data_IF_020358533356
#
_entry.id   IF_020358533356
#
_cell.length_a   1.000
_cell.length_b   1.000
_cell.length_c   1.000
_cell.angle_alpha   90.00
_cell.angle_beta   90.00
_cell.angle_gamma   90.00
#
_symmetry.space_group_name_H-M   'P 1'
#
loop_
_entity.id
_entity.type
_entity.pdbx_description
1 polymer ?
#
# COMPACT_ATOMS: atom_id res chain seq x y z
N UNK A 1 -9.10 19.47 -17.04
CA UNK A 1 -9.59 18.21 -16.56
C UNK A 1 -9.88 17.87 -15.56
N UNK A 2 -10.91 17.73 -14.90
CA UNK A 2 -11.18 17.49 -13.99
C UNK A 2 -11.00 15.87 -13.12
N UNK A 3 -10.72 16.03 -11.69
CA UNK A 3 -10.08 15.26 -11.32
C UNK A 3 -10.83 14.03 -11.77
N UNK A 4 -11.83 13.61 -11.95
CA UNK A 4 -13.21 12.57 -12.59
C UNK A 4 -12.42 12.14 -14.06
N UNK A 5 -12.10 12.90 -15.28
CA UNK A 5 -11.69 12.60 -16.42
C UNK A 5 -10.24 12.18 -16.60
N UNK A 6 -9.43 12.66 -15.75
CA UNK A 6 -7.81 12.42 -15.10
C UNK A 6 -7.92 10.83 -14.45
N UNK A 7 -9.11 10.82 -13.52
CA UNK A 7 -8.98 9.50 -12.98
C UNK A 7 -9.28 8.12 -14.04
N UNK A 8 -10.32 8.60 -14.73
CA UNK A 8 -10.81 7.52 -16.31
C UNK A 8 -9.35 7.50 -17.06
N UNK A 9 -8.72 8.37 -17.12
CA UNK A 9 -7.83 8.14 -18.50
C UNK A 9 -6.93 7.46 -17.52
N UNK A 10 -6.55 7.86 -16.35
CA UNK A 10 -5.08 7.18 -15.47
C UNK A 10 -5.46 5.47 -15.11
N UNK A 11 -6.49 5.08 -14.61
CA UNK A 11 -6.78 3.81 -14.36
C UNK A 11 -7.74 3.27 -14.97
N UNK A 12 -8.53 3.25 -15.90
CA UNK A 12 -9.61 2.80 -17.35
C UNK A 12 -10.40 2.27 -15.95
N UNK A 13 -10.98 3.01 -14.91
CA UNK A 13 -12.33 2.67 -14.09
C UNK A 13 -13.12 3.72 -14.75
N UNK A 14 -14.62 3.70 -14.71
CA UNK A 14 -15.67 4.90 -14.85
C UNK A 14 -15.88 5.22 -13.33
N UNK A 15 -15.59 4.71 -12.53
CA UNK A 15 -15.66 5.02 -11.22
C UNK A 15 -14.83 4.73 -10.00
N UNK A 16 -14.81 5.09 -8.87
CA UNK A 16 -13.99 4.95 -7.80
C UNK A 16 -13.49 3.43 -7.94
N UNK A 17 -12.52 3.04 -7.60
CA UNK A 17 -12.39 1.48 -7.17
C UNK A 17 -11.75 1.00 -5.71
N UNK A 18 -12.12 -0.23 -5.78
CA UNK A 18 -11.36 -0.68 -4.49
C UNK A 18 -10.11 -1.49 -4.47
N UNK A 19 -9.28 -1.36 -3.62
CA UNK A 19 -7.82 -2.09 -3.86
C UNK A 19 -7.92 -2.74 -2.44
N UNK A 20 -7.11 -3.59 -2.13
CA UNK A 20 -6.52 -4.28 -1.02
C UNK A 20 -4.53 -4.07 -1.14
N UNK A 21 -4.16 -3.75 -0.38
CA UNK A 21 -2.53 -3.94 0.19
C UNK A 21 -2.07 -5.14 0.40
N UNK A 22 -1.39 -5.93 -0.18
CA UNK A 22 -0.89 -7.66 0.13
C UNK A 22 0.93 -7.61 -0.05
N UNK A 23 1.43 -6.21 -0.08
CA UNK A 23 2.46 -5.77 0.41
C UNK A 23 4.01 -6.73 -0.59
N UNK A 24 4.64 -7.74 -0.14
CA UNK A 24 5.56 -8.99 -0.44
C UNK A 24 4.68 -9.71 0.27
N UNK A 25 3.68 -10.23 0.84
CA UNK A 25 3.17 -11.12 1.83
C UNK A 25 2.56 -11.93 0.78
N UNK A 26 2.01 -11.43 -0.44
CA UNK A 26 1.67 -12.47 -1.79
C UNK A 26 2.77 -13.88 -2.25
N UNK A 27 3.85 -13.22 -1.73
CA UNK A 27 4.68 -14.17 -2.59
C UNK A 27 5.73 -14.95 -0.62
N UNK A 28 5.98 -14.08 0.16
CA UNK A 28 6.67 -14.42 0.89
C UNK A 28 5.70 -15.13 2.19
N UNK A 29 4.60 -14.88 2.02
CA UNK A 29 3.60 -16.15 3.34
C UNK A 29 2.94 -17.23 2.86
N UNK A 30 3.62 -17.87 1.89
CA UNK A 30 3.49 -19.23 1.10
C UNK A 30 2.99 -20.33 1.51
N UNK A 31 3.29 -20.69 3.10
CA UNK A 31 3.58 -21.61 3.70
C UNK A 31 2.14 -21.93 4.29
N UNK A 32 1.42 -23.67 4.46
CA UNK A 32 0.22 -23.66 5.41
C UNK A 32 -0.11 -23.25 6.06
N UNK A 33 -0.98 -22.51 6.04
CA UNK A 33 -1.93 -21.36 6.98
C UNK A 33 -1.40 -20.21 6.95
N UNK A 34 -0.71 -19.83 6.20
CA UNK A 34 0.03 -18.62 6.31
C UNK A 34 -0.77 -17.06 5.08
N UNK A 35 -1.87 -17.89 4.18
CA UNK A 35 -3.01 -16.55 3.93
C UNK A 35 -2.80 -16.75 2.31
N UNK A 36 -1.45 -17.77 1.58
CA UNK A 36 -1.24 -16.87 0.40
C UNK A 36 -1.18 -19.02 -0.28
N UNK A 37 -0.70 -19.80 0.18
CA UNK A 37 -0.34 -20.89 -0.65
C UNK A 37 -0.75 -21.36 -1.75
N UNK A 38 -2.19 -20.62 -1.79
CA UNK A 38 -2.99 -20.97 -2.96
C UNK A 38 -3.66 -19.49 -3.55
N UNK A 39 -2.76 -19.02 -4.82
CA UNK A 39 -2.89 -17.61 -5.31
C UNK A 39 -4.60 -17.72 -5.88
N UNK A 40 -4.92 -18.73 -6.53
CA UNK A 40 -6.58 -19.01 -7.09
C UNK A 40 -7.33 -18.42 -6.06
N UNK A 41 -7.51 -19.45 -4.85
CA UNK A 41 -8.35 -19.36 -3.88
C UNK A 41 -8.28 -17.74 -3.03
N UNK A 42 -6.92 -17.61 -3.13
CA UNK A 42 -6.56 -15.67 -2.29
C UNK A 42 -8.06 -14.64 -3.03
N UNK A 43 -7.36 -15.04 -4.69
CA UNK A 43 -7.73 -13.84 -5.37
C UNK A 43 -9.36 -14.16 -5.62
N UNK A 44 -9.74 -15.43 -5.39
CA UNK A 44 -11.25 -15.71 -5.62
C UNK A 44 -12.09 -14.88 -4.55
N UNK A 45 -11.36 -15.18 -3.35
CA UNK A 45 -11.95 -14.75 -2.34
C UNK A 45 -11.72 -13.30 -2.08
N UNK A 46 -10.85 -12.76 -2.71
CA UNK A 46 -10.42 -10.99 -2.93
C UNK A 46 -11.87 -10.32 -3.95
N UNK A 47 -12.17 -11.06 -5.45
CA UNK A 47 -13.43 -10.82 -6.14
C UNK A 47 -14.53 -11.08 -5.46
N UNK A 48 -14.39 -12.37 -4.51
CA UNK A 48 -15.89 -12.72 -3.74
C UNK A 48 -16.31 -10.98 -2.43
N UNK A 49 -15.47 -10.71 -1.86
CA UNK A 49 -15.28 -9.56 -1.57
C UNK A 49 -15.48 -7.82 -2.25
N UNK A 50 -15.54 -8.35 -3.69
CA UNK A 50 -15.60 -7.32 -4.57
C UNK A 50 -14.65 -5.97 -4.54
N UNK A 51 -13.61 -6.35 -4.53
CA UNK A 51 -12.47 -5.90 -4.61
C UNK A 51 -12.27 -5.36 -6.12
N UNK A 52 -11.41 -4.63 -6.52
CA UNK A 52 -11.48 -4.31 -8.07
C UNK A 52 -9.74 -4.56 -8.22
N UNK A 53 -8.92 -4.39 -7.60
CA UNK A 53 -7.43 -4.07 -7.46
C UNK A 53 -6.59 -4.62 -6.38
N UNK A 54 -5.16 -5.09 -6.93
CA UNK A 54 -4.62 -5.46 -5.37
C UNK A 54 -3.22 -4.70 -5.09
N UNK A 55 -2.49 -4.21 -4.48
CA UNK A 55 -1.26 -3.54 -4.71
C UNK A 55 -0.51 -4.46 -4.09
N UNK A 56 1.43 -4.88 -4.84
CA UNK A 56 2.08 -5.77 -4.26
C UNK A 56 3.55 -5.72 -4.04
N UNK A 57 4.42 -5.79 -3.58
CA UNK A 57 5.78 -5.82 -4.20
C UNK A 57 5.92 -6.63 -5.42
N UNK A 58 6.38 -5.78 -6.11
CA UNK A 58 7.23 -6.39 -7.24
C UNK A 58 8.78 -6.61 -7.50
N UNK A 59 8.97 -6.36 -6.47
CA UNK A 59 11.06 -6.89 -6.11
C UNK A 59 11.83 -6.48 -7.40
N UNK A 60 11.31 -4.93 -7.77
CA UNK A 60 11.80 -4.48 -8.74
C UNK A 60 13.42 -4.72 -9.27
N UNK A 61 14.60 -4.28 -7.79
CA UNK A 61 15.84 -4.29 -7.93
C UNK A 61 16.05 -5.96 -8.04
N UNK A 62 15.21 -7.36 -7.77
CA UNK A 62 15.95 -8.37 -7.36
C UNK A 62 15.17 -8.56 -9.12
N UNK A 63 14.03 -8.22 -9.15
CA UNK A 63 13.71 -8.86 -10.90
C UNK A 63 14.76 -8.59 -11.59
N UNK A 64 14.87 -7.26 -12.00
CA UNK A 64 15.56 -6.69 -12.44
C UNK A 64 17.39 -7.35 -13.12
N UNK A 65 17.84 -7.43 -11.51
CA UNK A 65 19.05 -8.13 -11.36
C UNK A 65 19.63 -9.65 -12.08
N UNK A 66 18.26 -10.26 -11.44
CA UNK A 66 18.62 -11.59 -12.50
C UNK A 66 17.10 -12.35 -12.17
N UNK A 67 16.20 -12.18 -12.57
CA UNK A 67 14.76 -12.71 -12.38
C UNK A 67 14.59 -14.20 -12.14
N UNK A 68 15.63 -15.12 -12.73
CA UNK A 68 15.86 -16.41 -12.33
C UNK A 68 16.25 -17.11 -11.50
N UNK A 69 17.04 -16.17 -10.61
CA UNK A 69 17.83 -16.63 -9.11
C UNK A 69 16.71 -17.30 -8.22
N UNK A 70 17.13 -17.73 -7.37
CA UNK A 70 16.49 -17.93 -6.51
C UNK A 70 17.26 -17.17 -5.29
N UNK A 71 16.45 -16.06 -4.76
CA UNK A 71 16.86 -15.38 -3.92
C UNK A 71 16.50 -15.56 -2.28
N UNK A 72 17.26 -15.38 -1.56
CA UNK A 72 16.99 -15.70 0.35
C UNK A 72 17.10 -13.91 0.83
N UNK A 73 15.58 -14.25 1.47
CA UNK A 73 15.34 -12.55 1.90
C UNK A 73 15.26 -12.92 2.95
N UNK A 74 16.28 -11.32 3.67
CA UNK A 74 16.37 -11.26 5.43
C UNK A 74 14.67 -11.38 6.12
N UNK A 75 14.22 -12.07 6.97
CA UNK A 75 13.08 -11.52 7.85
C UNK A 75 12.64 -10.07 7.85
N UNK A 76 11.99 -9.36 8.05
CA UNK A 76 10.92 -8.40 8.21
C UNK A 76 10.07 -8.58 9.14
N UNK A 77 9.91 -7.93 10.41
CA UNK A 77 9.57 -8.27 11.44
C UNK A 77 9.10 -9.40 12.18
N UNK A 78 9.53 -9.58 13.13
CA UNK A 78 8.77 -11.22 13.62
C UNK A 78 7.75 -10.94 14.39
N UNK A 79 6.88 -10.83 13.56
CA UNK A 79 4.87 -10.84 13.73
C UNK A 79 4.60 -12.18 13.17
N UNK A 80 3.72 -12.89 13.21
CA UNK A 80 3.27 -13.37 12.23
C UNK A 80 2.45 -13.67 11.46
N UNK A 81 1.25 -12.33 11.76
CA UNK A 81 0.95 -11.82 10.64
C UNK A 81 0.86 -10.43 9.90
N UNK A 82 1.97 -9.91 10.65
CA UNK A 82 2.68 -8.91 9.72
C UNK A 82 4.21 -9.24 9.38
N UNK A 83 4.94 -8.98 7.50
CA UNK A 83 6.11 -9.20 7.34
C UNK A 83 6.22 -11.17 7.40
N UNK A 84 7.49 -10.68 6.62
CA UNK A 84 7.95 -12.21 6.98
C UNK A 84 9.15 -12.64 8.21
N UNK A 85 8.34 -13.72 9.27
CA UNK A 85 8.83 -13.63 10.26
C UNK A 85 10.19 -14.59 10.54
N UNK A 86 10.66 -15.00 9.31
CA UNK A 86 11.73 -16.16 8.99
C UNK A 86 12.91 -15.77 7.37
N UNK A 87 13.29 -16.39 7.71
CA UNK A 87 14.24 -16.07 6.43
C UNK A 87 13.53 -17.20 5.14
N UNK A 88 13.50 -16.40 4.05
CA UNK A 88 12.14 -16.82 2.93
C UNK A 88 13.51 -16.89 1.68
N UNK A 89 12.98 -17.95 0.81
CA UNK A 89 13.31 -17.76 -0.40
C UNK A 89 12.18 -18.25 -1.54
N UNK A 90 12.58 -17.36 -2.51
CA UNK A 90 11.47 -16.75 -3.20
C UNK A 90 12.13 -17.23 -4.97
N UNK A 91 11.37 -17.20 -6.03
CA UNK A 91 11.82 -17.52 -7.44
C UNK A 91 11.03 -16.29 -8.34
N UNK A 92 11.40 -15.37 -8.77
CA UNK A 92 10.63 -14.60 -9.04
C UNK A 92 9.99 -14.65 -10.89
N UNK A 93 10.63 -15.35 -11.25
CA UNK A 93 9.94 -15.61 -12.99
C UNK A 93 8.48 -16.12 -12.96
N UNK A 94 8.72 -17.31 -12.23
CA UNK A 94 7.69 -18.63 -12.61
C UNK A 94 6.33 -17.82 -11.57
N UNK A 95 6.75 -17.68 -10.61
CA UNK A 95 5.80 -16.86 -9.74
C UNK A 95 5.12 -15.72 -9.84
N UNK A 96 6.34 -14.61 -10.06
CA UNK A 96 5.23 -13.48 -10.79
C UNK A 96 4.54 -13.78 -11.77
N UNK A 97 4.85 -13.97 -13.10
CA UNK A 97 3.99 -14.48 -14.03
C UNK A 97 2.45 -15.11 -13.50
N UNK A 98 2.81 -16.68 -13.25
CA UNK A 98 1.92 -17.31 -12.51
C UNK A 98 0.74 -16.04 -11.46
N UNK A 99 1.45 -15.48 -10.50
CA UNK A 99 0.39 -14.75 -10.06
C UNK A 99 -0.87 -13.47 -11.50
N UNK A 100 0.13 -12.62 -12.00
CA UNK A 100 -0.31 -12.03 -12.55
C UNK A 100 -1.54 -12.66 -13.61
N UNK A 101 -1.01 -13.76 -14.08
CA UNK A 101 -2.00 -14.45 -14.99
C UNK A 101 -3.18 -14.90 -14.13
N UNK A 102 -3.48 -14.92 -13.03
CA UNK A 102 -4.13 -15.60 -11.83
C UNK A 102 -5.09 -14.24 -11.38
N UNK A 103 -4.33 -12.89 -11.60
CA UNK A 103 -5.04 -12.08 -11.32
C UNK A 103 -5.66 -11.34 -12.64
N UNK A 104 -5.23 -12.05 -13.43
CA UNK A 104 -6.07 -11.65 -15.23
C UNK A 104 -7.13 -12.12 -14.87
N UNK A 105 -7.30 -13.75 -14.32
CA UNK A 105 -8.13 -15.05 -14.59
C UNK A 105 -9.46 -13.85 -13.72
N UNK A 106 -9.15 -13.59 -12.29
CA UNK A 106 -10.01 -13.66 -11.36
C UNK A 106 -10.69 -11.60 -11.80
N UNK A 107 -10.03 -11.29 -12.69
CA UNK A 107 -10.14 -9.79 -13.37
C UNK A 107 -9.98 -8.55 -12.57
N UNK A 108 -8.64 -9.07 -11.61
CA UNK A 108 -8.16 -8.08 -10.71
C UNK A 108 -7.38 -7.33 -11.27
N UNK A 109 -7.04 -6.07 -11.02
CA UNK A 109 -5.92 -5.37 -11.48
C UNK A 109 -4.52 -5.59 -9.84
N UNK A 110 -3.70 -5.45 -11.27
CA UNK A 110 -2.32 -5.22 -10.05
C UNK A 110 -1.70 -3.63 -10.21
N UNK A 111 -1.73 -3.52 -9.02
CA UNK A 111 -0.84 -2.37 -8.37
C UNK A 111 0.68 -2.26 -8.57
N UNK A 112 1.58 -2.09 -8.95
CA UNK A 112 2.95 -2.73 -8.58
C UNK A 112 3.52 -1.80 -7.70
N UNK A 113 4.37 -2.06 -6.17
CA UNK A 113 5.10 -1.31 -5.59
C UNK A 113 6.30 -1.51 -5.29
N UNK A 114 7.08 -1.54 -4.23
CA UNK A 114 8.27 -2.25 -3.67
C UNK A 114 8.47 -1.48 -2.34
N UNK A 115 8.41 -2.40 -1.06
CA UNK A 115 10.05 -2.46 -0.11
C UNK A 115 10.95 -2.52 -0.25
N UNK A 116 11.70 -2.56 -1.20
CA UNK A 116 13.23 -3.12 -1.56
C UNK A 116 13.57 -4.21 -0.43
N UNK A 117 12.77 -5.27 -0.38
CA UNK A 117 13.26 -6.43 0.49
C UNK A 117 14.41 -6.49 0.82
N UNK A 118 15.14 -6.65 1.94
CA UNK A 118 16.69 -7.10 1.67
C UNK A 118 16.93 -8.38 1.55
N UNK A 119 17.66 -8.86 0.80
CA UNK A 119 17.91 -10.22 0.27
C UNK A 119 19.96 -10.37 1.13
N UNK A 120 20.17 -11.39 1.09
CA UNK A 120 21.60 -11.71 1.61
C UNK A 120 22.82 -10.76 0.95
N UNK A 121 22.38 -10.60 -0.26
CA UNK A 121 23.59 -9.68 -0.67
C UNK A 121 23.41 -8.23 -0.74
N UNK A 122 22.31 -7.56 -0.34
CA UNK A 122 21.54 -6.13 -0.21
C UNK A 122 21.70 -5.82 -1.38
N UNK A 123 21.06 -6.23 -2.32
CA UNK A 123 20.59 -5.99 -3.72
C UNK A 123 19.83 -4.80 -3.81
N UNK A 124 19.26 -3.97 -2.68
CA UNK A 124 18.81 -3.00 -2.49
C UNK A 124 19.30 -1.76 -3.00
N UNK A 125 21.00 -1.97 -2.08
CA UNK A 125 21.88 -1.64 -2.17
C UNK A 125 22.85 -0.96 -3.38
N UNK A 126 22.21 -1.46 -4.18
CA UNK A 126 22.99 -1.24 -5.60
C UNK A 126 22.36 0.18 -6.67
N UNK A 127 21.53 -0.33 -5.90
CA UNK A 127 20.10 1.79 -6.57
C UNK A 127 21.24 2.49 -5.78
N UNK A 128 21.47 3.21 -6.92
CA UNK A 128 22.58 4.61 -6.44
C UNK A 128 22.61 5.98 -6.66
N UNK A 129 21.28 6.05 -7.82
CA UNK A 129 20.67 7.15 -8.54
C UNK A 129 19.22 7.02 -8.43
N UNK A 130 18.65 8.26 -9.20
CA UNK A 130 17.30 7.95 -9.54
C UNK A 130 16.98 7.34 -11.28
N UNK A 131 18.18 7.30 -11.96
CA UNK A 131 18.36 6.84 -12.45
C UNK A 131 18.46 5.11 -12.65
N UNK A 132 19.40 4.38 -11.62
CA UNK A 132 19.12 3.49 -11.19
C UNK A 132 17.53 2.93 -10.74
N UNK A 133 16.85 3.72 -10.14
CA UNK A 133 15.80 3.40 -9.56
C UNK A 133 14.76 3.64 -10.61
N UNK A 134 14.97 4.20 -12.08
CA UNK A 134 13.82 4.15 -12.85
C UNK A 134 14.14 2.80 -13.63
N UNK A 135 16.02 2.34 -13.77
CA UNK A 135 15.99 1.62 -14.72
C UNK A 135 15.60 -0.21 -14.15
N UNK A 136 15.53 -0.24 -12.73
CA UNK A 136 15.36 -1.53 -12.50
C UNK A 136 13.59 -1.42 -12.43
N UNK A 137 13.05 -0.52 -12.68
CA UNK A 137 11.52 -0.59 -12.35
C UNK A 137 10.97 -0.79 -14.42
N UNK A 138 12.12 -0.03 -15.16
CA UNK A 138 11.67 -0.27 -16.42
C UNK A 138 12.22 -1.65 -17.16
N UNK A 139 12.76 -2.37 -16.41
CA UNK A 139 13.70 -3.82 -16.82
C UNK A 139 12.68 -4.68 -16.02
N UNK A 140 11.94 -4.46 -14.74
CA UNK A 140 10.37 -5.43 -14.39
C UNK A 140 9.61 -5.01 -15.19
N UNK A 141 9.04 -4.16 -15.81
CA UNK A 141 7.73 -3.93 -16.73
C UNK A 141 8.70 -4.70 -18.11
N UNK A 142 9.81 -4.69 -18.77
CA UNK A 142 9.90 -5.42 -19.69
C UNK A 142 9.54 -7.07 -19.36
N UNK A 143 9.94 -7.44 -18.31
CA UNK A 143 9.33 -9.10 -18.22
C UNK A 143 8.14 -8.90 -18.47
N UNK A 144 7.20 -7.93 -17.32
CA UNK A 144 5.55 -8.16 -17.45
C UNK A 144 5.43 -7.80 -18.55
N UNK A 145 5.58 -7.33 -19.81
CA UNK A 145 5.50 -6.67 -21.37
C UNK A 145 5.62 -7.83 -21.97
N UNK A 146 6.63 -8.97 -22.26
CA UNK A 146 7.31 -9.89 -22.66
C UNK A 146 6.15 -10.80 -22.54
N UNK A 147 5.29 -10.99 -21.07
CA UNK A 147 4.66 -12.04 -20.80
C UNK A 147 3.01 -11.48 -21.03
N UNK A 148 2.36 -10.48 -21.90
CA UNK A 148 1.71 -9.72 -22.05
C UNK A 148 0.56 -9.75 -21.08
N UNK A 149 0.99 -9.35 -19.81
CA UNK A 149 0.56 -9.29 -18.55
C UNK A 149 0.36 -7.51 -18.15
N UNK A 150 0.94 -6.57 -19.45
CA UNK A 150 1.22 -4.82 -19.23
C UNK A 150 -0.09 -4.47 -18.80
N UNK A 151 -1.10 -4.57 -19.64
CA UNK A 151 -2.55 -4.28 -19.64
C UNK A 151 -3.31 -4.55 -18.38
N UNK A 152 -2.94 -5.51 -17.82
CA UNK A 152 -3.26 -5.76 -16.20
C UNK A 152 -2.52 -4.86 -15.20
N UNK A 153 -1.47 -4.30 -15.62
CA UNK A 153 -0.64 -3.16 -14.28
C UNK A 153 -1.92 -2.27 -14.06
N UNK A 154 -1.75 -1.72 -12.77
CA UNK A 154 -2.78 -0.42 -12.73
C UNK A 154 -2.34 0.69 -12.27
N UNK A 155 -1.18 0.83 -11.90
CA UNK A 155 0.08 2.00 -11.64
C UNK A 155 1.16 1.60 -11.07
N UNK A 156 2.80 2.19 -11.03
CA UNK A 156 3.34 2.05 -10.28
C UNK A 156 3.71 2.84 -9.09
N UNK A 157 3.57 2.33 -7.96
CA UNK A 157 3.93 3.17 -6.83
C UNK A 157 5.51 2.43 -6.72
N UNK A 158 6.78 3.56 -7.41
CA UNK A 158 8.10 3.27 -7.15
C UNK A 158 9.00 3.44 -6.20
N UNK A 159 8.71 3.41 -4.59
CA UNK A 159 9.28 2.80 -3.28
C UNK A 159 7.67 3.47 -2.59
N UNK A 160 7.62 2.30 -1.60
CA UNK A 160 6.61 2.29 -0.48
C UNK A 160 7.35 3.55 0.32
N UNK A 161 6.28 4.06 0.84
CA UNK A 161 6.20 5.65 2.12
C UNK A 161 7.74 6.54 1.32
N UNK A 162 7.55 6.52 0.47
CA UNK A 162 8.82 7.45 -0.10
C UNK A 162 9.05 8.69 0.64
N UNK A 163 10.20 9.19 1.29
CA UNK A 163 11.64 8.62 1.40
C UNK A 163 12.10 7.73 2.53
N UNK A 164 11.28 7.46 3.15
CA UNK A 164 11.01 6.31 4.46
C UNK A 164 12.64 5.57 4.45
N UNK A 165 13.67 5.53 5.41
CA UNK A 165 14.90 4.84 4.82
C UNK A 165 14.82 3.48 5.17
N UNK A 166 14.22 2.87 6.10
CA UNK A 166 13.20 2.05 5.86
C UNK A 166 13.30 1.18 4.97
N UNK A 167 12.59 1.23 4.04
CA UNK A 167 11.69 1.17 2.70
C UNK A 167 12.84 1.64 1.34
N UNK A 168 13.66 2.80 1.56
CA UNK A 168 14.64 2.97 0.74
C UNK A 168 15.86 3.61 1.40
N UNK A 169 16.78 2.45 1.53
CA UNK A 169 18.38 2.86 2.50
C UNK A 169 19.19 2.87 1.46
N UNK A 170 18.96 2.97 0.13
CA UNK A 170 19.27 3.17 -0.73
C UNK A 170 19.90 4.55 -1.22
N UNK A 171 19.09 5.39 -0.89
CA UNK A 171 18.92 6.74 -0.85
C UNK A 171 20.53 7.67 0.12
N UNK A 172 20.37 7.17 0.82
CA UNK A 172 21.94 7.59 2.06
C UNK A 172 21.83 9.01 2.70
N UNK A 173 20.53 8.96 3.05
CA UNK A 173 20.64 10.26 3.34
C UNK A 173 19.60 9.76 5.01
N UNK A 174 20.41 10.08 5.96
CA UNK A 174 19.96 10.09 7.44
C UNK A 174 18.87 11.30 7.52
N UNK A 175 17.65 10.80 7.72
CA UNK A 175 16.45 12.08 8.30
C UNK A 175 15.87 12.39 7.21
N UNK A 176 16.06 11.99 5.87
CA UNK A 176 15.91 13.04 4.93
C UNK A 176 13.86 12.97 4.98
N UNK A 177 13.51 14.23 4.36
CA UNK A 177 11.85 13.90 4.53
C UNK A 177 11.27 14.19 2.87
N UNK A 178 10.14 14.05 2.87
CA UNK A 178 9.29 14.27 2.12
C UNK A 178 9.27 15.68 0.99
N UNK A 179 9.55 16.41 2.10
CA UNK A 179 9.90 17.93 1.67
C UNK A 179 11.38 18.47 1.44
N UNK A 180 11.68 17.41 1.31
CA UNK A 180 13.35 18.04 0.88
C UNK A 180 14.01 17.93 -0.47
N UNK A 181 14.53 19.22 -0.70
CA UNK A 181 15.02 18.93 -2.26
C UNK A 181 15.16 17.79 -2.86
N UNK A 182 15.95 17.22 -2.19
CA UNK A 182 16.80 16.03 -2.63
C UNK A 182 15.70 14.97 -2.40
N UNK A 183 14.90 14.63 -1.74
CA UNK A 183 13.88 13.67 -2.15
C UNK A 183 13.18 13.81 -3.32
N UNK A 184 12.52 15.37 -3.52
CA UNK A 184 11.55 15.34 -4.47
C UNK A 184 12.32 15.89 -5.94
N UNK A 185 13.95 16.09 -5.46
CA UNK A 185 14.64 16.09 -7.06
C UNK A 185 14.76 14.63 -7.50
N UNK A 186 15.01 13.29 -6.47
CA UNK A 186 14.74 11.76 -6.36
C UNK A 186 13.67 11.60 -7.67
N UNK A 187 12.32 11.82 -6.85
CA UNK A 187 11.27 11.66 -7.18
C UNK A 187 10.89 11.94 -8.49
N UNK A 188 11.79 13.47 -9.25
CA UNK A 188 11.04 13.81 -10.74
C UNK A 188 11.98 12.81 -11.15
N UNK A 189 13.16 12.89 -10.96
CA UNK A 189 14.53 12.30 -11.90
C UNK A 189 13.82 10.84 -12.31
N UNK A 190 13.60 10.17 -11.19
CA UNK A 190 13.19 8.71 -11.73
C UNK A 190 11.96 8.26 -11.84
N UNK A 191 10.61 9.16 -11.67
CA UNK A 191 9.42 9.30 -12.60
C UNK A 191 9.87 9.87 -14.29
N UNK A 192 10.78 10.79 -14.62
CA UNK A 192 10.90 11.19 -15.84
C UNK A 192 11.61 9.94 -16.45
N UNK A 193 12.54 9.16 -15.79
CA UNK A 193 13.79 8.33 -16.59
C UNK A 193 11.96 6.98 -16.57
N UNK A 194 11.13 6.62 -15.99
CA UNK A 194 10.35 5.40 -16.58
C UNK A 194 9.68 6.17 -17.32
N UNK A 195 8.70 7.30 -17.28
CA UNK A 195 7.85 7.78 -18.22
C UNK A 195 8.50 7.44 -19.83
N UNK A 196 9.45 7.86 -20.01
CA UNK A 196 10.55 7.92 -21.66
C UNK A 196 10.63 6.60 -21.75
N UNK A 197 9.65 5.56 -21.43
CA UNK A 197 9.93 3.95 -21.95
C UNK A 197 8.47 3.47 -21.75
N UNK A 198 7.81 3.92 -20.47
CA UNK A 198 6.12 3.45 -20.18
C UNK A 198 5.60 4.83 -20.01
N UNK A 199 4.92 5.94 -20.94
CA UNK A 199 4.27 6.97 -20.74
C UNK A 199 3.33 6.88 -20.23
N UNK A 200 2.39 6.16 -20.71
CA UNK A 200 1.16 5.53 -20.33
C UNK A 200 0.75 4.69 -19.11
N UNK A 201 1.72 4.25 -18.25
CA UNK A 201 1.20 3.81 -17.57
C UNK A 201 1.33 4.56 -16.05
N UNK A 202 0.26 4.83 -15.19
CA UNK A 202 0.51 5.86 -14.21
C UNK A 202 1.53 5.29 -13.06
N UNK A 203 2.06 6.93 -12.72
CA UNK A 203 3.29 6.40 -11.80
C UNK A 203 3.05 7.22 -10.87
N UNK A 204 3.23 6.92 -9.52
CA UNK A 204 3.42 7.46 -7.98
C UNK A 204 4.60 7.48 -6.89
N UNK A 205 4.96 7.70 -6.14
CA UNK A 205 5.27 7.60 -4.94
C UNK A 205 4.22 7.39 -4.33
N UNK A 206 4.13 6.39 -2.98
CA UNK A 206 3.49 6.50 -1.54
C UNK A 206 3.80 7.14 -0.59
N UNK A 207 3.43 7.68 0.21
CA UNK A 207 3.81 8.61 1.41
C UNK A 207 3.41 7.90 2.89
N UNK A 208 4.26 8.50 3.95
CA UNK A 208 3.31 8.45 5.22
C UNK A 208 4.31 9.49 5.65
N UNK A 209 3.23 10.47 5.71
CA UNK A 209 4.42 12.21 6.46
C UNK A 209 2.87 12.94 7.10
N UNK A 210 3.64 14.35 7.55
CA UNK A 210 2.33 15.66 8.04
C UNK A 210 1.95 16.31 6.61
N UNK A 211 1.23 15.71 6.50
CA UNK A 211 0.16 16.39 4.96
C UNK A 211 0.07 17.76 5.21
N UNK A 212 0.19 18.24 6.42
CA UNK A 212 0.23 19.75 6.50
C UNK A 212 0.87 20.49 5.68
N UNK A 213 2.34 19.86 5.78
CA UNK A 213 3.51 20.45 4.90
C UNK A 213 3.86 20.10 3.68
N UNK A 214 2.58 18.87 3.28
CA UNK A 214 2.83 18.43 2.01
C UNK A 214 1.84 19.65 0.78
N UNK A 215 1.21 20.44 1.31
CA UNK A 215 0.44 21.41 0.73
C UNK A 215 0.86 22.14 -0.50
N UNK A 216 2.31 22.56 0.02
CA UNK A 216 3.18 23.28 -1.18
C UNK A 216 4.36 22.56 -1.85
N UNK A 217 4.18 20.96 -1.57
CA UNK A 217 5.55 20.38 -2.61
C UNK A 217 4.84 19.79 -3.90
N UNK A 218 5.99 19.89 -4.34
CA UNK A 218 6.00 19.77 -5.97
C UNK A 218 4.94 18.70 -6.22
N UNK A 219 4.24 18.18 -6.68
CA UNK A 219 3.98 17.00 -6.94
C UNK A 219 3.75 16.44 -8.65
N UNK A 220 4.37 18.17 -9.24
CA UNK A 220 4.10 17.67 -10.70
C UNK A 220 4.46 16.66 -11.46
N UNK A 221 5.58 15.68 -10.92
CA UNK A 221 5.99 14.78 -12.09
C UNK A 221 4.99 13.57 -11.48
N UNK A 222 3.86 13.47 -10.63
CA UNK A 222 3.43 12.08 -10.20
C UNK A 222 2.14 12.59 -11.36
N UNK A 223 1.71 10.98 -11.39
CA UNK A 223 0.23 10.96 -12.21
C UNK A 223 -1.06 11.09 -11.25
N UNK A 224 -0.90 10.86 -9.78
CA UNK A 224 -1.51 10.74 -8.92
C UNK A 224 -1.28 11.14 -7.51
N UNK A 225 -2.00 10.78 -6.06
CA UNK A 225 -1.08 11.36 -4.86
C UNK A 225 -1.47 9.80 -4.34
N UNK A 226 -0.45 8.90 -3.70
CA UNK A 226 -1.16 7.79 -2.89
C UNK A 226 -0.66 8.04 -1.29
N UNK A 227 -0.85 8.90 -0.49
CA UNK A 227 -1.48 9.38 1.10
C UNK A 227 -1.34 8.00 1.69
N UNK A 228 -0.86 7.34 2.93
CA UNK A 228 -1.02 6.37 3.80
C UNK A 228 -1.39 7.43 4.93
N UNK A 229 -2.89 6.90 5.84
CA UNK A 229 -3.72 7.45 6.70
C UNK A 229 -4.40 6.73 7.22
N UNK A 230 -3.78 6.71 8.45
CA UNK A 230 -4.39 6.01 9.75
C UNK A 230 -4.38 7.18 11.09
N UNK A 231 -5.68 6.68 11.78
CA UNK A 231 -6.18 7.48 13.18
C UNK A 231 -4.72 7.47 14.35
N UNK A 232 -4.41 6.23 14.40
CA UNK A 232 -3.09 5.75 15.30
C UNK A 232 -1.99 7.15 14.57
N UNK A 233 -1.76 7.90 13.26
CA UNK A 233 -0.64 8.00 13.28
C UNK A 233 -0.80 10.01 13.29
N UNK A 234 -2.00 9.97 13.08
CA UNK A 234 -2.34 11.51 13.50
C UNK A 234 -3.29 11.72 14.49
N UNK A 235 -2.81 10.75 15.61
CA UNK A 235 -3.54 10.95 17.23
C UNK A 235 -2.23 10.28 18.07
N UNK A 236 -2.42 10.16 19.54
CA UNK A 236 -1.79 9.86 20.82
C UNK A 236 -2.41 8.61 20.97
N UNK A 237 -3.11 8.04 20.20
CA UNK A 237 -3.61 6.60 20.44
C UNK A 237 -2.39 5.47 21.07
N UNK A 238 -1.75 5.19 20.01
CA UNK A 238 -0.65 4.38 20.41
C UNK A 238 0.19 4.47 21.57
N UNK A 239 0.63 5.61 22.20
CA UNK A 239 1.15 6.00 23.00
C UNK A 239 0.03 5.72 24.18
N UNK A 240 -1.33 6.20 24.56
CA UNK A 240 -2.35 6.26 25.17
C UNK A 240 -2.85 4.70 25.67
N UNK A 241 -2.51 3.53 24.63
CA UNK A 241 -2.71 1.93 24.81
C UNK A 241 -1.29 1.26 25.06
N UNK A 242 -0.17 2.44 25.23
CA UNK A 242 0.91 1.22 25.36
C UNK A 242 1.42 0.47 24.59
N UNK A 243 1.58 0.91 23.40
CA UNK A 243 2.30 0.68 22.06
C UNK A 243 3.38 1.58 21.43
N UNK A 244 4.30 0.68 20.75
CA UNK A 244 5.49 1.21 20.52
C UNK A 244 5.48 0.63 19.16
N UNK A 245 5.52 1.66 18.14
CA UNK A 245 5.71 0.74 16.88
C UNK A 245 7.09 0.11 16.55
N UNK A 246 7.98 0.68 17.21
CA UNK A 246 9.82 0.49 16.41
C UNK A 246 10.31 -1.09 17.43
N UNK A 247 8.75 -1.14 18.18
CA UNK A 247 9.27 -2.89 19.23
C UNK A 247 8.62 -3.96 18.61
N UNK A 248 7.72 -3.77 18.19
CA UNK A 248 6.83 -5.08 17.11
C UNK A 248 6.63 -6.03 18.53
N UNK A 249 6.54 -6.04 19.66
CA UNK A 249 6.80 -6.85 20.65
C UNK A 249 5.57 -6.90 20.58
N UNK A 250 5.46 -8.30 21.64
CA UNK A 250 4.23 -9.04 22.66
C UNK A 250 3.38 -7.99 23.64
N UNK A 251 4.37 -7.79 24.45
CA UNK A 251 3.95 -6.46 25.35
C UNK A 251 3.29 -5.56 24.60
N UNK A 252 3.23 -4.74 23.18
CA UNK A 252 2.33 -4.10 22.23
C UNK A 252 1.46 -4.15 21.92
N UNK A 253 1.46 -5.57 21.45
CA UNK A 253 -0.01 -6.42 20.89
C UNK A 253 -0.78 -6.88 21.79
N UNK A 254 -0.37 -7.02 23.36
CA UNK A 254 -1.68 -7.68 24.29
C UNK A 254 -1.49 -6.18 24.81
N UNK A 255 -1.06 -5.31 25.03
CA UNK A 255 -1.58 -3.61 25.13
C UNK A 255 -2.95 -3.16 23.93
N UNK A 256 -2.82 -3.42 22.82
CA UNK A 256 -3.49 -3.10 22.18
C UNK A 256 -4.66 -4.20 22.08
N UNK A 257 -4.77 -5.12 22.35
CA UNK A 257 -5.67 -5.87 22.65
C UNK A 257 -6.38 -5.87 23.56
N UNK A 258 -5.88 -5.76 24.62
CA UNK A 258 -6.43 -5.12 26.14
C UNK A 258 -7.24 -3.86 26.72
N UNK A 259 -6.62 -2.72 25.74
CA UNK A 259 -7.04 -1.33 25.84
C UNK A 259 -7.12 -0.82 24.65
N UNK A 260 -6.75 -0.83 23.81
CA UNK A 260 -7.13 -0.56 22.29
C UNK A 260 -8.71 0.00 21.84
N UNK A 261 -9.44 -0.95 22.69
CA UNK A 261 -11.05 -0.97 22.52
C UNK A 261 -11.15 0.25 23.51
N UNK A 262 -11.30 0.27 24.97
CA UNK A 262 -11.90 0.64 25.32
C UNK A 262 -11.62 2.09 25.34
N UNK A 263 -9.68 2.21 24.84
CA UNK A 263 -9.43 3.78 24.50
C UNK A 263 -9.87 4.42 23.54
N UNK A 264 -10.43 3.81 22.65
CA UNK A 264 -11.04 4.55 21.32
C UNK A 264 -12.63 4.60 21.64
N UNK A 265 -13.11 3.69 22.40
CA UNK A 265 -14.80 3.91 22.72
C UNK A 265 -15.06 4.88 23.78
N UNK A 266 -13.79 5.33 24.40
CA UNK A 266 -13.97 6.67 25.46
C UNK A 266 -13.70 7.72 24.72
N UNK A 267 -13.04 7.76 23.66
CA UNK A 267 -12.01 8.86 22.95
C UNK A 267 -12.87 9.33 21.24
N UNK A 268 -13.71 8.25 21.16
CA UNK A 268 -14.15 7.87 19.94
C UNK A 268 -14.34 9.06 18.90
N UNK A 269 -14.83 10.42 19.59
CA UNK A 269 -15.44 11.07 18.81
C UNK A 269 -14.02 12.33 18.22
N UNK A 270 -12.81 12.42 19.23
CA UNK A 270 -11.94 12.93 19.30
C UNK A 270 -11.06 12.07 17.78
N UNK A 271 -10.72 10.87 18.13
CA UNK A 271 -9.86 9.88 17.19
C UNK A 271 -10.68 10.07 15.33
N UNK A 272 -12.11 10.19 15.91
CA UNK A 272 -12.77 9.97 14.56
C UNK A 272 -12.55 11.69 13.86
N UNK A 273 -12.96 12.88 14.54
CA UNK A 273 -12.81 13.66 14.45
C UNK A 273 -11.44 14.44 13.54
N UNK A 274 -9.97 13.71 14.35
CA UNK A 274 -8.71 14.02 13.61
C UNK A 274 -8.49 13.31 12.64
N UNK A 275 -9.28 11.80 12.22
CA UNK A 275 -8.97 11.47 11.07
C UNK A 275 -9.43 11.75 9.55
N UNK A 276 -11.06 12.62 10.37
CA UNK A 276 -12.18 13.31 9.39
C UNK A 276 -11.02 14.48 8.82
N UNK A 277 -10.21 15.06 9.99
CA UNK A 277 -9.19 16.46 9.26
C UNK A 277 -8.67 15.93 8.66
N UNK A 278 -7.89 15.37 8.94
CA UNK A 278 -6.89 14.34 8.14
C UNK A 278 -7.37 14.21 6.52
N UNK A 279 -8.25 13.35 6.47
CA UNK A 279 -8.88 13.02 4.97
C UNK A 279 -9.21 14.42 4.11
N UNK A 280 -9.93 15.52 4.88
CA UNK A 280 -10.27 16.88 4.50
C UNK A 280 -9.13 17.14 4.14
N UNK A 281 -8.14 17.60 4.72
CA UNK A 281 -6.75 18.35 4.00
C UNK A 281 -6.28 17.31 3.00
N UNK A 282 -6.16 16.17 3.23
CA UNK A 282 -5.68 15.27 1.32
C UNK A 282 -6.92 15.87 0.66
N UNK A 283 -7.91 16.02 0.61
CA UNK A 283 -8.80 16.26 -0.57
C UNK A 283 -8.77 17.48 -1.06
N UNK A 284 -8.16 18.32 -0.26
CA UNK A 284 -7.80 20.11 -0.58
C UNK A 284 -6.66 19.76 -1.38
N UNK A 285 -5.83 18.87 -0.95
CA UNK A 285 -4.24 18.71 -1.44
C UNK A 285 -4.88 18.41 -2.88
N UNK A 286 -5.67 16.81 -2.99
CA UNK A 286 -5.90 16.99 -4.34
C UNK A 286 -6.66 17.70 -5.59
N UNK A 287 -7.52 18.50 -4.68
CA UNK A 287 -8.39 19.86 -5.42
C UNK A 287 -7.04 20.46 -5.77
N UNK A 288 -5.98 21.27 -5.06
CA UNK A 288 -5.05 22.06 -5.34
C UNK A 288 -4.06 21.56 -6.46
N UNK A 289 -3.63 20.18 -6.38
CA UNK A 289 -2.84 20.34 -6.97
C UNK A 289 -3.57 19.61 -8.47
N UNK A 290 -4.43 19.40 -8.77
CA UNK A 290 -5.38 18.72 -9.56
C UNK A 290 -5.56 17.00 -10.30
N UNK A 291 -5.12 16.71 -8.51
CA UNK A 291 -4.53 15.39 -8.79
C UNK A 291 -5.49 14.31 -8.23
N UNK A 292 -6.19 12.80 -8.20
CA UNK A 292 -6.85 12.08 -8.00
C UNK A 292 -6.19 11.40 -6.61
N UNK A 293 -6.51 11.18 -5.72
CA UNK A 293 -5.75 10.50 -4.41
C UNK A 293 -6.15 8.63 -4.80
N UNK A 294 -5.52 7.92 -4.58
CA UNK A 294 -5.23 6.60 -3.92
C UNK A 294 -4.85 6.32 -2.35
N UNK A 295 -5.44 5.42 -2.17
CA UNK A 295 -4.87 4.95 -0.39
C UNK A 295 -5.02 3.60 -0.59
N UNK A 296 -3.89 2.63 0.08
CA UNK A 296 -3.97 1.59 -0.09
C UNK A 296 -3.34 1.13 1.63
N UNK A 297 -3.04 2.23 2.15
CA UNK A 297 -2.60 1.64 3.92
C UNK A 297 -3.27 2.14 4.55
N UNK A 298 -4.25 2.16 5.44
CA UNK A 298 -5.34 3.22 6.34
C UNK A 298 -6.20 2.48 7.23
N UNK A 299 -6.89 2.88 7.72
CA UNK A 299 -7.45 3.97 8.26
C UNK A 299 -7.51 3.82 9.90
N UNK A 300 -7.01 3.15 10.39
CA UNK A 300 -7.19 2.69 12.13
C UNK A 300 -5.80 2.51 12.74
N UNK A 301 -5.40 1.74 12.79
CA UNK A 301 -3.91 1.29 13.61
C UNK A 301 -2.70 0.80 12.68
N UNK A 302 -1.49 0.89 12.49
CA UNK A 302 -0.96 0.79 11.56
C UNK A 302 -0.48 -1.38 11.73
N UNK A 303 -0.43 -1.59 12.84
CA UNK A 303 -0.08 -2.58 13.30
C UNK A 303 -1.27 -3.18 14.17
N UNK A 304 -2.28 -4.24 13.58
CA UNK A 304 -2.83 -5.12 14.11
C UNK A 304 -2.40 -6.75 13.53
N UNK A 305 -2.84 -7.57 14.46
CA UNK A 305 -2.69 -9.19 13.85
C UNK A 305 -4.05 -9.71 14.90
N UNK A 306 -4.19 -11.30 14.57
CA UNK A 306 -5.05 -12.11 15.39
C UNK A 306 -4.71 -12.64 16.03
N UNK A 307 -4.51 -12.07 17.26
CA UNK A 307 -3.78 -12.38 19.20
C UNK A 307 -4.75 -12.69 19.83
N UNK A 308 -4.71 -13.67 20.82
CA UNK A 308 -5.53 -13.92 21.60
C UNK A 308 -5.89 -12.46 22.43
N UNK A 309 -7.28 -12.59 22.93
CA UNK A 309 -8.18 -11.59 22.84
C UNK A 309 -8.42 -10.38 22.37
N UNK A 310 -7.84 -10.48 21.36
CA UNK A 310 -7.88 -9.24 20.29
C UNK A 310 -9.78 -8.91 19.77
N UNK A 311 -10.12 -8.12 19.63
CA UNK A 311 -11.42 -7.63 19.69
C UNK A 311 -10.88 -6.66 17.70
N UNK A 312 -11.40 -7.57 16.69
CA UNK A 312 -11.68 -6.52 15.30
C UNK A 312 -12.60 -5.61 15.24
N UNK A 313 -13.81 -5.63 15.97
CA UNK A 313 -14.79 -4.85 15.52
C UNK A 313 -14.87 -3.13 15.49
N UNK A 314 -14.18 -2.84 16.63
CA UNK A 314 -13.53 -1.23 17.10
C UNK A 314 -12.44 -1.01 15.73
N UNK A 315 -11.84 -1.39 15.17
CA UNK A 315 -10.78 -1.52 14.37
C UNK A 315 -11.69 -1.38 12.68
N UNK A 316 -12.42 -2.10 12.79
CA UNK A 316 -13.39 -2.03 11.71
C UNK A 316 -14.49 -0.86 11.66
N UNK A 317 -15.18 -0.69 12.59
CA UNK A 317 -15.33 1.02 13.25
C UNK A 317 -14.86 2.30 12.26
N UNK A 318 -13.52 2.07 12.87
CA UNK A 318 -12.64 3.21 12.19
C UNK A 318 -12.66 3.20 10.58
N UNK A 319 -11.90 1.88 10.54
CA UNK A 319 -12.21 1.70 9.42
C UNK A 319 -13.24 1.79 7.91
N UNK A 320 -14.18 1.32 8.35
CA UNK A 320 -15.85 1.92 7.98
C UNK A 320 -15.54 3.55 7.50
N UNK A 321 -15.81 3.98 9.00
CA UNK A 321 -15.71 5.62 8.61
C UNK A 321 -14.69 6.13 7.73
N UNK A 322 -13.56 5.76 7.92
CA UNK A 322 -12.04 6.40 6.94
C UNK A 322 -12.99 6.12 5.42
N UNK A 323 -13.28 4.98 5.46
CA UNK A 323 -13.60 4.92 3.65
C UNK A 323 -14.70 5.70 3.94
N UNK A 324 -15.87 5.47 4.53
CA UNK A 324 -17.16 6.77 4.33
C UNK A 324 -16.82 8.17 3.79
N UNK A 325 -15.56 8.60 4.79
CA UNK A 325 -15.50 9.84 4.55
C UNK A 325 -14.42 10.12 3.64
N UNK A 326 -13.47 9.37 3.08
CA UNK A 326 -13.05 9.30 1.95
C UNK A 326 -13.61 9.71 1.10
N UNK A 327 -14.48 8.54 0.61
CA UNK A 327 -15.29 8.21 -0.47
C UNK A 327 -16.33 9.62 -0.38
N UNK A 328 -16.95 10.49 0.06
CA UNK A 328 -17.80 11.21 0.18
C UNK A 328 -16.96 12.78 -0.30
N UNK A 329 -15.64 12.58 0.06
CA UNK A 329 -15.12 13.78 -0.61
C UNK A 329 -15.15 14.06 -2.01
N UNK A 330 -15.76 13.46 -3.07
CA UNK A 330 -15.34 13.16 -4.19
C UNK A 330 -13.19 13.50 -4.90
N UNK A 331 -12.80 13.08 -4.04
CA UNK A 331 -11.38 13.36 -4.42
C UNK A 331 -10.37 11.98 -4.60
N UNK A 332 -10.86 10.99 -4.52
CA UNK A 332 -10.42 9.37 -3.82
C UNK A 332 -10.48 8.77 -5.56
N UNK A 333 -9.71 8.01 -6.49
CA UNK A 333 -9.76 7.24 -7.25
C UNK A 333 -9.83 5.84 -6.70
N UNK A 334 -8.72 5.87 -6.07
CA UNK A 334 -8.43 4.66 -5.61
C UNK A 334 -8.61 4.02 -3.65
N UNK A 335 -9.22 3.27 -3.26
CA UNK A 335 -9.55 3.39 -1.65
C UNK A 335 -9.46 1.85 -1.27
N UNK A 336 -8.16 1.47 -0.22
CA UNK A 336 -8.58 0.68 0.40
C UNK A 336 -9.67 0.22 1.55
N UNK A 337 -10.14 -0.43 2.01
CA UNK A 337 -11.13 -1.05 3.20
C UNK A 337 -10.68 -0.37 4.21
N UNK A 338 -9.15 -1.14 4.43
CA UNK A 338 -8.19 -1.19 4.96
C UNK A 338 -6.86 -1.61 4.96
N UNK A 339 -5.76 -1.81 5.98
CA UNK A 339 -4.24 -2.06 5.15
C UNK A 339 -4.91 -3.61 5.88
N UNK A 340 -5.46 -4.24 6.28
CA UNK A 340 -5.75 -5.50 6.66
C UNK A 340 -6.93 -6.30 5.72
N UNK A 341 -6.50 -5.94 4.71
CA UNK A 341 -7.45 -6.86 3.64
C UNK A 341 -6.72 -7.77 2.81
N UNK A 342 -6.35 -8.53 3.75
CA UNK A 342 -5.47 -10.42 3.19
C UNK A 342 -5.55 -11.30 3.86
N UNK A 343 -5.67 -12.35 3.72
CA UNK A 343 -6.00 -13.54 4.32
C UNK A 343 -5.48 -13.74 5.12
N UNK A 344 -4.27 -13.59 5.76
CA UNK A 344 -3.35 -13.89 7.04
C UNK A 344 -4.18 -13.05 8.17
N UNK A 345 -5.13 -12.19 7.80
CA UNK A 345 -5.23 -11.36 9.13
C UNK A 345 -6.90 -11.86 9.33
N UNK A 346 -6.90 -13.12 9.90
CA UNK A 346 -8.23 -14.06 9.33
C UNK A 346 -9.45 -13.49 10.08
N UNK A 347 -9.08 -13.04 11.07
CA UNK A 347 -10.13 -11.97 12.15
C UNK A 347 -10.93 -10.91 11.22
N UNK A 348 -10.56 -10.64 10.68
CA UNK A 348 -10.92 -9.62 9.55
C UNK A 348 -11.29 -10.01 8.17
N UNK A 349 -10.93 -10.92 7.59
CA UNK A 349 -10.96 -11.35 6.12
C UNK A 349 -11.97 -12.05 6.07
N UNK A 350 -12.32 -12.91 7.51
CA UNK A 350 -13.57 -13.72 7.36
C UNK A 350 -14.91 -12.71 7.52
N UNK A 351 -14.91 -11.42 7.55
CA UNK A 351 -16.28 -10.49 7.95
C UNK A 351 -16.39 -10.34 6.34
N UNK A 352 -17.09 -11.44 5.18
CA UNK A 352 -17.21 -11.11 3.86
C UNK A 352 -18.10 -9.85 4.15
N UNK A 353 -19.30 -10.36 4.66
CA UNK A 353 -20.06 -8.88 4.52
C UNK A 353 -20.38 -7.46 5.34
N UNK A 354 -18.76 -7.19 5.26
CA UNK A 354 -18.08 -5.87 5.67
C UNK A 354 -17.15 -5.58 4.67
N UNK A 355 -16.81 -6.71 4.19
CA UNK A 355 -15.59 -6.17 3.16
C UNK A 355 -16.93 -5.65 1.96
N UNK A 356 -18.25 -6.46 1.31
CA UNK A 356 -18.97 -6.35 0.70
C UNK A 356 -19.70 -5.14 0.41
N UNK A 357 -20.18 -4.89 1.86
CA UNK A 357 -20.60 -3.50 2.32
C UNK A 357 -19.10 -1.60 1.72
N UNK A 358 -18.55 -2.10 2.06
CA UNK A 358 -17.33 -1.29 2.28
C UNK A 358 -17.11 -1.02 0.77
N UNK A 359 -16.54 -1.82 0.12
CA UNK A 359 -16.25 -2.24 -1.38
C UNK A 359 -17.74 -1.64 -2.65
N UNK A 360 -18.57 -2.10 -2.02
CA UNK A 360 -20.03 -1.09 -2.52
C UNK A 360 -19.95 0.18 -2.44
N UNK A 361 -19.54 1.05 -1.23
CA UNK A 361 -19.75 2.28 -1.19
C UNK A 361 -18.52 2.73 -1.64
N UNK A 362 -17.26 2.51 -1.85
CA UNK A 362 -16.66 3.01 -2.60
C UNK A 362 -17.02 3.16 -4.45
N UNK A 363 -17.44 2.05 -4.60
CA UNK A 363 -17.98 1.76 -6.03
C UNK A 363 -19.05 2.89 -6.59
N UNK A 364 -19.73 3.56 -5.81
CA UNK A 364 -21.22 4.03 -5.73
C UNK A 364 -20.90 5.36 -5.31
N UNK A 365 -19.49 5.66 -5.01
CA UNK A 365 -18.53 7.50 -4.81
C UNK A 365 -18.74 7.90 -6.08
N UNK A 366 -18.60 9.10 -5.88
CA UNK A 366 -17.93 9.63 -7.46
C UNK A 366 -16.59 10.54 -6.92
N UNK A 367 -16.18 10.70 -7.95
CA UNK A 367 -15.16 11.71 -8.15
C UNK A 367 -15.65 12.97 -9.06
N UNK A 368 -15.41 14.18 -8.29
CA UNK A 368 -16.06 15.58 -8.55
C UNK A 368 -15.01 16.20 -9.33
#
# INVERSE_FOLDING_TARGET
MSLNELSQKLFRFDRPFSIAMWDFSWLERRWPGAGFEDWDTALKELSDRGYDAVRIDAYPHLTAKDISREWVLNPVWSVESWGAPSVTKICLKDDFRAFLSACRRHKIRVALSSWFRQDQGHSEMDIRSPTDLSDVWVKTLNYIDSWGELDNILYIDMCNEWPFDFWAPFVRVPGIRLEDEASVSWMKQAVLGLKKHYPDIPVTFSFSADYGKCLSLDVSCLDFLEPHVWMAAVTDFYSKVGYHYELFDNKGYTNLALRGEKEYLNNEIRYVSALSENINQLAEWAKASGKPLVTTECWSVVNYKDWPLLNWDWVKSINRFGTEAASSTGCWAGIATSNFCAPQFVGMWRDISWHRKLTRTIREGKII
#
